data_IF_752446742291
#
_entry.id   IF_752446742291
#
_cell.length_a   1.000
_cell.length_b   1.000
_cell.length_c   1.000
_cell.angle_alpha   90.00
_cell.angle_beta   90.00
_cell.angle_gamma   90.00
#
_symmetry.space_group_name_H-M   'P 1'
#
loop_
_entity.id
_entity.type
_entity.pdbx_description
1 polymer ?
#
# COMPACT_ATOMS: atom_id res chain seq x y z
N UNK A 1 -6.84 17.41 -27.22
CA UNK A 1 -6.21 16.68 -25.75
C UNK A 1 -7.30 16.83 -24.91
N UNK A 2 -7.11 15.23 -24.32
CA UNK A 2 -7.85 15.58 -22.88
C UNK A 2 -7.87 15.82 -21.75
N UNK A 3 -8.80 16.88 -21.24
CA UNK A 3 -8.48 17.46 -19.44
C UNK A 3 -9.53 16.21 -19.09
N UNK A 4 -8.75 16.24 -18.18
CA UNK A 4 -9.53 15.98 -16.58
C UNK A 4 -9.74 16.56 -15.96
N UNK A 5 -10.78 16.89 -15.48
CA UNK A 5 -11.49 17.69 -14.04
C UNK A 5 -11.58 17.14 -13.05
N UNK A 6 -11.00 17.36 -11.92
CA UNK A 6 -11.38 16.75 -10.53
C UNK A 6 -12.18 17.33 -9.53
N UNK A 7 -13.33 16.52 -9.19
CA UNK A 7 -14.60 17.37 -8.54
C UNK A 7 -14.19 16.46 -7.58
N UNK A 8 -14.22 15.02 -7.47
CA UNK A 8 -13.95 14.31 -6.20
C UNK A 8 -13.06 14.35 -5.24
N UNK A 9 -13.63 14.79 -3.60
CA UNK A 9 -12.90 14.72 -2.66
C UNK A 9 -11.90 13.84 -2.40
N UNK A 10 -10.42 14.74 -2.45
CA UNK A 10 -9.17 14.13 -1.87
C UNK A 10 -9.34 13.23 -0.40
N UNK A 11 -9.69 12.43 -0.43
CA UNK A 11 -10.27 12.05 1.08
C UNK A 11 -9.54 10.40 1.56
N UNK A 12 -9.96 9.24 2.47
CA UNK A 12 -9.24 8.28 3.01
C UNK A 12 -10.40 7.20 2.19
N UNK A 13 -11.10 7.63 1.50
CA UNK A 13 -12.03 6.09 0.89
C UNK A 13 -11.28 5.41 0.07
N UNK A 14 -11.42 4.69 -0.05
CA UNK A 14 -10.73 3.60 -0.88
C UNK A 14 -11.18 3.91 -2.39
N UNK A 15 -12.30 4.27 -3.06
CA UNK A 15 -12.72 4.54 -3.90
C UNK A 15 -11.92 6.35 -4.62
N UNK A 16 -11.47 7.20 -3.55
CA UNK A 16 -10.81 8.60 -4.03
C UNK A 16 -9.41 8.01 -3.82
N UNK A 17 -8.93 7.11 -2.73
CA UNK A 17 -7.47 6.62 -2.58
C UNK A 17 -7.03 6.06 -4.44
N UNK A 18 -7.92 5.17 -4.93
CA UNK A 18 -7.86 4.46 -6.55
C UNK A 18 -7.50 5.39 -7.25
N UNK A 19 -8.78 6.48 -7.37
CA UNK A 19 -8.39 7.42 -8.35
C UNK A 19 -7.21 8.09 -8.22
N UNK A 20 -7.06 8.81 -7.54
CA UNK A 20 -5.81 9.83 -7.40
C UNK A 20 -4.89 8.73 -7.31
N UNK A 21 -4.39 7.63 -6.85
CA UNK A 21 -3.15 6.92 -7.29
C UNK A 21 -2.73 6.81 -9.09
N UNK A 22 -4.03 6.45 -9.15
CA UNK A 22 -3.81 6.21 -10.67
C UNK A 22 -3.79 6.93 -11.49
N UNK A 23 -4.34 8.65 -10.73
CA UNK A 23 -3.67 9.56 -11.52
C UNK A 23 -2.41 10.40 -11.51
N UNK A 24 -2.09 10.14 -9.67
CA UNK A 24 -0.47 10.05 -9.74
C UNK A 24 0.46 9.05 -10.55
N UNK A 25 -0.24 8.04 -10.64
CA UNK A 25 0.47 7.36 -11.49
C UNK A 25 0.92 7.52 -13.00
N UNK A 26 0.04 8.45 -13.68
CA UNK A 26 -0.09 9.00 -14.99
C UNK A 26 0.96 10.12 -15.30
N UNK A 27 0.70 10.72 -14.19
CA UNK A 27 0.82 12.39 -14.35
C UNK A 27 2.22 12.90 -14.69
N UNK A 28 3.52 11.81 -14.06
CA UNK A 28 4.82 11.71 -14.60
C UNK A 28 5.60 11.76 -15.78
N UNK A 29 4.55 10.50 -16.38
CA UNK A 29 4.89 10.46 -17.93
C UNK A 29 3.72 11.27 -18.85
N UNK A 30 2.79 11.18 -18.57
CA UNK A 30 1.91 11.58 -19.53
C UNK A 30 0.76 12.91 -19.60
N UNK A 31 1.05 13.31 -18.31
CA UNK A 31 0.40 15.24 -18.36
C UNK A 31 1.70 15.99 -18.95
N UNK A 32 0.83 17.14 -19.15
CA UNK A 32 1.19 18.52 -19.95
C UNK A 32 1.91 19.14 -18.89
N UNK A 33 0.47 19.64 -17.92
CA UNK A 33 -0.04 20.25 -16.88
C UNK A 33 -0.63 19.52 -16.22
N UNK A 34 -0.55 20.29 -14.72
CA UNK A 34 -1.89 19.63 -13.65
C UNK A 34 -1.55 20.62 -12.79
N UNK A 35 -2.62 20.58 -11.76
CA UNK A 35 -3.41 21.16 -10.62
C UNK A 35 -4.05 20.48 -9.63
N UNK A 36 -4.53 21.13 -8.58
CA UNK A 36 -5.75 20.90 -7.80
C UNK A 36 -7.17 20.27 -8.72
N UNK A 37 -7.29 20.82 -9.46
CA UNK A 37 -8.60 20.92 -9.80
C UNK A 37 -8.74 20.15 -11.45
N UNK A 38 -7.45 20.29 -11.95
CA UNK A 38 -6.93 20.14 -13.63
C UNK A 38 -6.13 19.28 -14.08
N UNK A 39 -6.09 18.24 -14.79
CA UNK A 39 -4.69 17.53 -15.52
C UNK A 39 -5.07 17.52 -16.91
N UNK A 40 -3.78 18.59 -17.73
CA UNK A 40 -4.05 17.97 -19.44
C UNK A 40 -3.16 16.66 -19.60
N UNK A 41 -3.43 16.06 -20.42
CA UNK A 41 -3.04 14.60 -20.67
C UNK A 41 -2.09 14.59 -22.15
N UNK A 42 -1.75 14.13 -22.03
CA UNK A 42 -1.32 13.49 -24.10
C UNK A 42 -2.58 12.87 -24.48
N UNK A 43 -2.77 12.81 -25.80
CA UNK A 43 -3.66 11.83 -26.36
C UNK A 43 -3.15 10.48 -26.06
N UNK A 44 -3.75 9.74 -26.07
CA UNK A 44 -3.73 8.19 -25.66
C UNK A 44 -3.27 7.73 -24.63
N UNK A 45 -2.57 9.04 -23.84
CA UNK A 45 -2.21 8.50 -22.12
C UNK A 45 -2.81 7.23 -21.72
N UNK A 46 -3.78 6.50 -21.65
CA UNK A 46 -4.11 5.45 -21.24
C UNK A 46 -3.71 4.27 -21.96
N UNK A 47 -3.78 4.26 -23.24
CA UNK A 47 -2.69 3.46 -24.26
C UNK A 47 -1.27 3.38 -24.02
N UNK A 48 -0.78 4.32 -23.72
CA UNK A 48 0.71 4.53 -23.92
C UNK A 48 1.05 3.79 -22.45
N UNK A 49 0.18 4.24 -20.88
CA UNK A 49 0.23 3.89 -19.74
C UNK A 49 0.21 2.23 -19.68
N UNK A 50 -0.98 1.25 -19.78
CA UNK A 50 -1.60 0.35 -19.95
C UNK A 50 0.14 -0.61 -21.16
N UNK A 51 0.30 0.06 -22.14
CA UNK A 51 1.65 -0.36 -22.79
C UNK A 51 2.93 -0.91 -21.85
N UNK A 52 2.97 0.40 -20.84
CA UNK A 52 3.97 0.23 -20.24
C UNK A 52 4.21 -0.78 -19.20
N UNK A 53 2.54 -1.20 -18.31
CA UNK A 53 3.09 -1.77 -17.39
C UNK A 53 3.58 -3.12 -17.18
N UNK A 54 4.45 -3.36 -16.36
CA UNK A 54 5.56 -4.44 -16.16
C UNK A 54 4.79 -6.01 -15.99
N UNK A 55 5.45 -6.70 -16.92
CA UNK A 55 4.66 -8.37 -16.36
C UNK A 55 4.96 -8.64 -15.19
N UNK A 56 6.26 -8.72 -14.49
CA UNK A 56 6.18 -9.41 -13.61
C UNK A 56 5.60 -8.39 -12.05
N UNK A 57 5.23 -7.28 -12.20
CA UNK A 57 4.19 -6.20 -11.59
C UNK A 57 2.28 -7.22 -11.63
N UNK A 58 2.51 -7.21 -12.92
CA UNK A 58 1.03 -7.42 -12.85
C UNK A 58 0.86 -8.85 -12.26
N UNK A 59 1.70 -9.89 -12.55
CA UNK A 59 1.40 -11.14 -12.07
C UNK A 59 1.45 -11.33 -10.84
N UNK A 60 2.09 -10.35 -10.05
CA UNK A 60 1.48 -10.10 -8.50
C UNK A 60 0.50 -10.07 -8.19
N UNK A 61 -0.52 -9.15 -9.32
CA UNK A 61 -1.65 -8.48 -9.05
C UNK A 61 -3.21 -9.65 -8.34
N UNK A 62 -2.93 -10.53 -7.63
CA UNK A 62 -3.67 -11.77 -7.84
C UNK A 62 -5.12 -11.38 -6.65
N UNK A 63 -6.16 -10.36 -6.89
CA UNK A 63 -6.54 -10.23 -6.47
C UNK A 63 -7.73 -11.02 -7.60
N UNK A 64 -8.84 -11.78 -6.59
CA UNK A 64 -10.05 -12.54 -7.03
C UNK A 64 -11.30 -11.38 -7.48
N UNK A 65 -12.03 -11.23 -8.28
CA UNK A 65 -13.23 -10.65 -8.84
C UNK A 65 -14.88 -11.17 -8.08
N UNK A 66 -15.05 -10.10 -7.28
CA UNK A 66 -16.84 -10.82 -6.98
C UNK A 66 -17.20 -11.44 -8.20
N UNK A 67 -18.21 -12.13 -7.98
CA UNK A 67 -18.88 -13.14 -8.63
C UNK A 67 -19.76 -11.99 -9.51
N UNK A 68 -20.68 -10.90 -8.79
CA UNK A 68 -21.60 -10.10 -9.39
C UNK A 68 -20.46 -9.11 -10.39
N UNK A 69 -19.74 -8.91 -10.34
CA UNK A 69 -18.66 -8.13 -11.11
C UNK A 69 -18.58 -8.76 -12.68
N UNK A 70 -18.84 -7.55 -13.60
CA UNK A 70 -18.66 -7.92 -14.71
C UNK A 70 -17.86 -6.74 -15.70
N UNK A 71 -16.73 -6.13 -15.71
CA UNK A 71 -16.00 -5.20 -15.85
C UNK A 71 -15.03 -6.16 -16.66
N UNK A 72 -14.67 -6.90 -16.31
CA UNK A 72 -13.44 -8.26 -16.51
C UNK A 72 -14.16 -8.52 -18.60
N UNK A 73 -15.32 -7.98 -18.76
CA UNK A 73 -15.97 -8.24 -20.12
C UNK A 73 -16.70 -6.71 -20.47
N UNK A 74 -16.99 -6.13 -19.94
CA UNK A 74 -17.93 -4.70 -19.99
C UNK A 74 -16.72 -3.66 -20.62
N UNK A 75 -15.23 -3.85 -19.87
CA UNK A 75 -14.49 -2.86 -20.49
C UNK A 75 -13.77 -3.34 -21.62
N UNK A 76 -13.47 -4.18 -22.08
CA UNK A 76 -13.04 -4.81 -23.67
C UNK A 76 -14.77 -3.93 -24.76
N UNK A 77 -15.97 -4.55 -24.08
CA UNK A 77 -17.13 -4.07 -24.92
C UNK A 77 -17.20 -2.67 -25.03
N UNK A 78 -16.68 -1.42 -24.34
CA UNK A 78 -16.32 -0.48 -24.59
C UNK A 78 -15.05 0.11 -25.24
N UNK A 79 -14.32 -0.60 -25.06
CA UNK A 79 -12.94 -0.41 -25.81
C UNK A 79 -13.45 -0.86 -27.96
N UNK A 80 -14.24 -1.77 -27.80
CA UNK A 80 -15.16 -2.28 -29.08
C UNK A 80 -14.34 -3.60 -29.25
N UNK A 81 -13.80 -4.08 -28.25
CA UNK A 81 -13.67 -5.81 -28.70
C UNK A 81 -13.99 -6.86 -28.16
N UNK A 82 -14.36 -7.72 -28.97
CA UNK A 82 -15.28 -8.97 -28.47
C UNK A 82 -14.30 -9.93 -27.51
N UNK A 83 -13.88 -9.23 -26.27
CA UNK A 83 -12.93 -10.14 -25.73
C UNK A 83 -13.36 -10.23 -24.07
N UNK A 84 -13.15 -11.37 -23.13
CA UNK A 84 -13.25 -11.01 -21.68
C UNK A 84 -12.58 -11.88 -21.12
N UNK A 85 -11.77 -11.14 -20.02
CA UNK A 85 -10.66 -11.92 -19.34
C UNK A 85 -11.31 -12.79 -18.00
N UNK A 86 -10.51 -13.65 -17.21
CA UNK A 86 -11.12 -14.32 -16.46
C UNK A 86 -11.01 -12.95 -15.09
N UNK A 87 -12.15 -13.35 -14.24
CA UNK A 87 -12.57 -12.23 -12.58
C UNK A 87 -11.09 -12.72 -11.72
N UNK A 88 -10.05 -11.92 -12.52
CA UNK A 88 -9.23 -11.86 -11.51
C UNK A 88 -8.47 -10.48 -12.26
N UNK A 89 -8.00 -9.23 -11.22
CA UNK A 89 -7.31 -8.28 -11.53
C UNK A 89 -6.12 -8.30 -12.51
N UNK A 90 -5.19 -9.55 -12.32
CA UNK A 90 -3.94 -10.26 -13.50
C UNK A 90 -4.42 -10.10 -14.70
N UNK A 91 -5.53 -11.36 -14.87
CA UNK A 91 -6.03 -11.35 -16.19
C UNK A 91 -6.20 -9.90 -17.06
N UNK A 92 -7.17 -9.39 -16.21
CA UNK A 92 -7.96 -8.10 -16.63
C UNK A 92 -6.84 -6.99 -17.11
N UNK A 93 -5.25 -6.71 -16.10
CA UNK A 93 -4.42 -5.93 -15.98
C UNK A 93 -3.92 -6.43 -17.59
N UNK A 94 -3.20 -8.22 -17.56
CA UNK A 94 -2.82 -8.32 -18.72
C UNK A 94 -3.16 -8.12 -19.82
N UNK A 95 -4.31 -8.48 -20.44
CA UNK A 95 -5.39 -8.47 -21.32
C UNK A 95 -5.45 -7.34 -22.02
N UNK A 96 -5.43 -6.13 -20.77
CA UNK A 96 -5.99 -4.34 -21.52
C UNK A 96 -4.48 -4.07 -21.82
N UNK A 97 -3.22 -4.93 -21.33
CA UNK A 97 -1.66 -4.08 -22.09
C UNK A 97 -1.44 -4.95 -23.19
N UNK A 98 -1.96 -6.04 -23.52
CA UNK A 98 -1.75 -6.62 -24.33
C UNK A 98 -2.69 -6.14 -25.75
N UNK A 99 -3.87 -5.99 -25.02
CA UNK A 99 -4.42 -4.75 -26.29
C UNK A 99 -4.70 -3.28 -26.00
N UNK A 100 -4.00 -2.59 -25.15
CA UNK A 100 -3.78 -1.31 -25.30
C UNK A 100 -3.76 -0.44 -26.55
N UNK A 101 -3.43 -0.79 -28.08
CA UNK A 101 -3.75 -0.11 -28.92
C UNK A 101 -5.34 -0.26 -29.08
N UNK A 102 -6.06 -0.76 -28.45
CA UNK A 102 -7.53 -0.16 -28.75
C UNK A 102 -8.06 0.64 -27.88
N UNK A 103 -7.50 0.94 -26.82
CA UNK A 103 -8.27 2.22 -25.91
C UNK A 103 -7.96 3.43 -26.97
N UNK A 104 -9.12 3.78 -26.93
CA UNK A 104 -9.14 5.28 -27.43
C UNK A 104 -10.29 5.81 -26.45
N UNK A 105 -9.63 7.34 -26.19
CA UNK A 105 -9.97 8.42 -25.82
C UNK A 105 -10.75 9.16 -26.50
N UNK A 106 -12.26 9.14 -26.02
CA UNK A 106 -13.11 9.80 -26.72
C UNK A 106 -13.89 11.23 -26.13
N UNK A 107 -13.56 11.43 -25.00
CA UNK A 107 -13.86 13.10 -24.87
C UNK A 107 -12.86 13.64 -23.27
N UNK A 108 -13.53 14.53 -23.13
CA UNK A 108 -12.24 15.05 -21.81
C UNK A 108 -13.68 14.45 -20.43
N UNK A 109 -12.61 14.13 -19.34
CA UNK A 109 -12.88 13.46 -18.27
C UNK A 109 -13.37 14.48 -17.24
N UNK A 110 -14.47 14.30 -16.87
CA UNK A 110 -15.39 14.82 -15.36
C UNK A 110 -15.02 13.82 -14.20
N UNK A 111 -13.99 13.55 -13.61
CA UNK A 111 -13.71 12.80 -12.16
C UNK A 111 -14.84 13.93 -11.06
N UNK A 112 -16.14 13.51 -11.08
CA UNK A 112 -17.00 14.06 -10.31
C UNK A 112 -18.09 12.57 -9.72
N UNK A 113 -18.43 12.74 -8.31
CA UNK A 113 -19.20 11.90 -8.05
C UNK A 113 -20.63 12.47 -7.82
N UNK A 114 -21.77 12.48 -9.14
CA UNK A 114 -23.17 12.38 -9.23
C UNK A 114 -24.13 11.33 -8.63
N UNK A 115 -24.96 11.84 -7.75
CA UNK A 115 -26.09 10.82 -7.16
C UNK A 115 -26.97 10.99 -8.49
N UNK A 116 -27.81 9.79 -8.91
CA UNK A 116 -28.78 9.72 -9.41
C UNK A 116 -29.77 8.62 -8.62
N UNK A 117 -31.01 9.01 -8.06
CA UNK A 117 -31.90 7.95 -7.33
C UNK A 117 -30.94 6.86 -6.30
N UNK A 118 -30.92 5.99 -6.98
CA UNK A 118 -29.55 4.18 -6.57
C UNK A 118 -28.73 4.43 -7.28
N UNK A 119 -28.03 5.09 -8.27
CA UNK A 119 -27.06 5.15 -8.61
C UNK A 119 -26.42 6.44 -8.58
N UNK A 120 -24.65 5.75 -8.07
CA UNK A 120 -23.87 6.88 -8.67
C UNK A 120 -22.81 6.75 -9.24
N UNK A 121 -22.73 7.91 -10.68
CA UNK A 121 -22.12 8.10 -11.58
C UNK A 121 -21.17 8.66 -11.01
N UNK A 122 -19.70 8.50 -11.94
CA UNK A 122 -18.23 9.21 -12.13
C UNK A 122 -18.77 9.50 -13.99
N UNK A 123 -18.13 10.32 -14.42
CA UNK A 123 -17.99 10.96 -15.49
C UNK A 123 -19.57 10.43 -16.79
N UNK A 124 -20.43 10.35 -16.00
CA UNK A 124 -21.59 9.55 -16.29
C UNK A 124 -22.86 10.47 -16.65
N UNK A 125 -23.62 10.98 -17.78
CA UNK A 125 -25.03 11.59 -17.50
C UNK A 125 -26.10 9.83 -17.11
N UNK A 126 -25.56 8.62 -17.40
CA UNK A 126 -26.90 7.94 -17.11
C UNK A 126 -26.15 6.64 -17.20
N UNK A 127 -26.53 5.32 -16.37
CA UNK A 127 -26.11 4.48 -15.99
C UNK A 127 -25.50 3.40 -17.42
N UNK A 128 -26.30 3.68 -18.49
CA UNK A 128 -25.83 2.22 -19.71
C UNK A 128 -24.85 3.22 -20.50
N UNK A 129 -24.76 4.39 -20.62
CA UNK A 129 -23.53 4.48 -21.16
C UNK A 129 -21.62 3.89 -20.82
N UNK A 130 -22.14 3.98 -19.38
CA UNK A 130 -20.93 3.15 -18.08
C UNK A 130 -20.80 1.77 -18.12
N UNK A 131 -19.82 1.45 -17.19
CA UNK A 131 -19.27 0.21 -16.85
C UNK A 131 -19.63 0.06 -15.57
N UNK A 132 -20.21 -0.76 -15.15
CA UNK A 132 -20.42 -1.38 -13.41
C UNK A 132 -18.77 -1.14 -12.85
N UNK A 133 -19.13 -0.46 -11.60
CA UNK A 133 -17.45 -0.53 -10.79
C UNK A 133 -17.48 -1.80 -10.46
N UNK A 134 -16.28 -2.69 -9.99
CA UNK A 134 -15.93 -3.43 -9.00
C UNK A 134 -16.06 -3.33 -8.22
N UNK A 135 -16.49 -4.52 -7.52
CA UNK A 135 -16.99 -4.73 -5.76
C UNK A 135 -15.77 -3.46 -5.16
N UNK A 136 -14.58 -4.39 -5.32
CA UNK A 136 -13.61 -3.53 -4.76
C UNK A 136 -13.73 -1.83 -4.29
N UNK A 137 -14.19 -1.14 -5.72
CA UNK A 137 -14.59 -0.04 -5.54
C UNK A 137 -15.64 0.52 -4.84
N UNK A 138 -16.28 -0.32 -3.78
CA UNK A 138 -17.80 -0.27 -3.55
C UNK A 138 -16.81 -0.56 -2.06
N UNK A 139 -16.01 -1.02 -1.14
CA UNK A 139 -16.11 -1.14 0.03
C UNK A 139 -16.45 -0.34 1.07
N UNK A 140 -16.19 0.66 0.73
CA UNK A 140 -16.64 1.77 2.07
C UNK A 140 -18.08 1.58 1.97
N UNK A 141 -18.70 1.28 2.75
CA UNK A 141 -20.26 1.38 3.22
C UNK A 141 -20.78 2.31 2.91
N UNK A 142 -19.95 3.96 3.05
CA UNK A 142 -20.61 5.02 3.09
C UNK A 142 -19.62 5.70 1.71
N UNK A 143 -20.20 5.48 0.77
CA UNK A 143 -19.12 6.16 -0.08
C UNK A 143 -19.75 8.03 -0.36
N UNK A 144 -19.16 8.12 0.39
CA UNK A 144 -19.12 9.96 0.78
C UNK A 144 -20.19 10.62 1.22
N UNK A 145 -21.88 9.86 1.13
CA UNK A 145 -23.10 10.74 0.92
C UNK A 145 -23.96 10.05 2.53
N UNK A 146 -23.29 9.95 3.74
CA UNK A 146 -23.96 9.58 5.03
C UNK A 146 -24.32 10.85 5.75
N UNK A 147 -24.80 11.42 5.07
CA UNK A 147 -26.05 12.36 6.18
C UNK A 147 -27.09 11.62 6.99
N UNK A 148 -27.47 11.72 7.96
CA UNK A 148 -28.35 11.09 9.04
C UNK A 148 -29.81 11.16 8.46
N UNK A 149 -30.06 12.16 7.77
CA UNK A 149 -31.78 12.96 7.08
C UNK A 149 -30.85 12.42 5.88
N UNK A 150 -30.74 11.32 5.15
CA UNK A 150 -30.55 10.76 3.93
C UNK A 150 -30.92 9.32 3.52
N UNK A 151 -31.95 8.83 2.93
CA UNK A 151 -32.39 7.72 2.91
C UNK A 151 -31.82 6.50 2.47
N UNK A 152 -30.01 7.29 2.13
CA UNK A 152 -29.20 6.53 1.66
C UNK A 152 -28.07 5.08 2.64
N UNK A 153 -28.31 5.33 3.65
CA UNK A 153 -27.89 4.66 4.70
C UNK A 153 -27.95 3.61 4.90
N UNK A 154 -29.14 3.24 4.41
CA UNK A 154 -29.53 1.27 4.35
C UNK A 154 -29.85 0.96 2.90
N UNK A 155 -29.53 2.20 1.76
CA UNK A 155 -29.61 1.58 0.28
C UNK A 155 -28.21 0.85 -0.23
N UNK A 156 -27.91 -0.21 -1.10
CA UNK A 156 -27.10 -0.15 -1.69
C UNK A 156 -27.13 0.57 -2.94
N UNK A 157 -26.03 1.72 -2.82
CA UNK A 157 -25.73 2.16 -4.38
C UNK A 157 -25.03 1.44 -5.35
N UNK A 158 -24.99 1.33 -6.31
CA UNK A 158 -25.02 1.08 -7.51
C UNK A 158 -23.61 2.26 -7.93
N UNK A 159 -22.58 1.64 -8.44
CA UNK A 159 -21.66 2.96 -9.06
C UNK A 159 -20.85 2.41 -10.17
N UNK A 160 -21.56 3.70 -11.32
CA UNK A 160 -20.98 3.23 -12.77
C UNK A 160 -19.86 4.20 -12.61
N UNK A 161 -19.21 4.14 -13.93
CA UNK A 161 -17.87 4.68 -14.21
C UNK A 161 -17.74 4.89 -15.75
N UNK A 162 -17.23 5.84 -16.39
CA UNK A 162 -17.05 5.89 -17.76
C UNK A 162 -15.96 4.99 -17.56
N UNK A 163 -15.69 4.54 -18.63
CA UNK A 163 -14.89 3.43 -19.32
C UNK A 163 -13.29 4.06 -19.28
N UNK A 164 -13.44 5.71 -19.55
CA UNK A 164 -11.55 6.39 -19.18
C UNK A 164 -11.56 6.10 -17.26
N UNK A 165 -12.43 6.83 -16.37
CA UNK A 165 -12.66 6.28 -15.05
C UNK A 165 -11.82 4.86 -14.66
N UNK A 166 -12.73 3.96 -14.87
CA UNK A 166 -12.93 2.84 -14.91
C UNK A 166 -11.26 2.38 -14.97
N UNK A 167 -10.35 2.32 -16.59
CA UNK A 167 -9.12 2.93 -16.77
C UNK A 167 -7.70 3.29 -15.96
N UNK A 168 -8.24 4.53 -15.55
CA UNK A 168 -7.81 5.11 -14.27
C UNK A 168 -7.43 4.56 -13.43
N UNK A 169 -8.74 3.95 -12.57
CA UNK A 169 -9.23 2.85 -11.41
C UNK A 169 -8.40 1.78 -11.53
N UNK A 170 -8.05 1.23 -12.80
CA UNK A 170 -7.22 -0.22 -12.64
C UNK A 170 -6.01 0.12 -12.58
N UNK A 171 -5.55 1.31 -13.27
CA UNK A 171 -3.59 1.75 -13.14
C UNK A 171 -3.50 1.94 -11.24
N UNK A 172 -4.71 2.79 -10.96
CA UNK A 172 -4.24 3.00 -9.22
C UNK A 172 -3.84 1.55 -8.47
N UNK A 173 -5.38 0.67 -9.06
CA UNK A 173 -5.44 -0.97 -8.35
C UNK A 173 -3.58 -1.50 -8.38
N UNK A 174 -3.13 -1.28 -9.84
CA UNK A 174 -1.75 -1.87 -10.13
C UNK A 174 -0.67 -1.09 -9.23
N UNK A 175 -1.12 0.24 -9.21
CA UNK A 175 0.03 1.28 -8.70
C UNK A 175 0.39 1.07 -7.16
N UNK A 176 -1.04 0.77 -6.34
CA UNK A 176 -1.27 1.02 -4.92
C UNK A 176 -1.30 -0.79 -4.26
N UNK A 177 -1.34 -1.70 -5.00
CA UNK A 177 -0.48 -3.29 -4.57
C UNK A 177 0.14 -3.87 -4.20
N UNK A 178 0.16 -3.97 -3.09
CA UNK A 178 1.01 -4.46 -2.30
C UNK A 178 1.49 -5.86 -2.19
N UNK A 179 0.57 -7.04 -1.76
CA UNK A 179 0.50 -8.24 -1.35
C UNK A 179 -1.01 -8.81 -1.24
N UNK A 180 -0.95 -10.14 -1.49
CA UNK A 180 -2.29 -10.76 -1.14
C UNK A 180 -1.92 -12.06 0.12
N UNK A 181 -2.25 -11.98 1.19
CA UNK A 181 -1.87 -13.01 1.95
C UNK A 181 -3.14 -14.16 2.44
N UNK A 182 -2.57 -15.47 2.80
CA UNK A 182 -4.25 -16.01 3.46
C UNK A 182 -3.68 -16.65 5.02
N UNK A 183 -4.90 -16.35 5.72
CA UNK A 183 -4.60 -15.52 6.85
C UNK A 183 -6.13 -16.36 7.14
N UNK A 184 -6.10 -17.53 7.95
CA UNK A 184 -6.81 -18.50 8.69
C UNK A 184 -8.32 -18.38 7.33
N UNK A 185 -7.86 -19.51 6.64
CA UNK A 185 -8.38 -19.59 4.95
C UNK A 185 -9.21 -18.46 4.27
N UNK A 186 -9.05 -16.97 5.10
CA UNK A 186 -9.17 -15.72 4.51
C UNK A 186 -8.34 -15.29 3.78
N UNK A 187 -8.57 -14.49 2.38
CA UNK A 187 -7.52 -13.59 1.01
C UNK A 187 -7.38 -12.43 2.07
N UNK A 188 -5.96 -11.80 2.35
CA UNK A 188 -6.10 -10.77 2.66
C UNK A 188 -5.60 -9.73 1.49
N UNK A 189 -6.02 -8.19 0.75
CA UNK A 189 -5.03 -7.65 -0.16
C UNK A 189 -4.72 -6.63 0.91
N UNK A 190 -3.66 -6.39 0.19
CA UNK A 190 -3.08 -5.10 0.99
C UNK A 190 -2.64 -3.92 0.12
N UNK A 191 -3.21 -2.79 0.05
CA UNK A 191 -2.62 -1.98 -0.78
C UNK A 191 -2.36 -0.40 -0.08
N UNK A 192 -1.09 0.42 -0.89
CA UNK A 192 -0.29 1.30 -0.08
C UNK A 192 -0.40 2.64 -1.33
N UNK A 193 -1.50 3.65 -0.43
CA UNK A 193 -2.03 5.08 -0.80
C UNK A 193 -1.24 5.98 -0.25
N UNK A 194 -0.46 7.36 -1.34
CA UNK A 194 -0.52 8.20 -0.29
C UNK A 194 -1.45 8.88 0.23
N UNK A 195 -1.39 9.43 1.56
CA UNK A 195 -2.40 10.05 2.26
C UNK A 195 -2.88 11.20 1.48
N UNK A 196 -4.33 12.16 2.05
CA UNK A 196 -5.01 12.26 1.38
C UNK A 196 -4.00 14.08 1.39
N UNK A 197 -3.49 14.47 2.25
CA UNK A 197 -2.74 15.48 2.42
C UNK A 197 -1.70 15.74 1.40
N UNK A 198 -1.33 14.14 1.23
CA UNK A 198 0.29 14.12 0.09
C UNK A 198 -0.10 14.05 -1.18
N UNK A 199 -1.20 13.83 -1.19
CA UNK A 199 -2.27 13.83 -2.41
C UNK A 199 -2.61 15.12 -3.30
N UNK A 200 -2.95 15.72 -1.72
CA UNK A 200 -3.15 17.61 -2.09
C UNK A 200 -1.65 18.32 -2.10
N UNK A 201 -1.00 18.35 -1.58
CA UNK A 201 0.36 18.10 -1.76
C UNK A 201 0.63 18.42 -2.89
N UNK A 202 1.08 17.11 -3.24
CA UNK A 202 1.69 16.54 -4.73
C UNK A 202 0.64 17.49 -6.38
N UNK A 203 -0.35 17.54 -6.02
CA UNK A 203 -0.98 17.81 -6.97
C UNK A 203 -1.37 19.78 -6.68
N UNK A 204 -1.27 20.46 -6.11
CA UNK A 204 -0.54 21.84 -5.36
C UNK A 204 0.34 22.27 -6.16
N UNK A 205 1.46 21.01 -6.00
CA UNK A 205 2.59 21.64 -6.33
C UNK A 205 3.00 21.91 -8.13
N UNK A 206 2.36 20.90 -8.96
CA UNK A 206 2.51 21.30 -10.30
C UNK A 206 3.93 20.90 -10.77
N UNK A 207 4.52 20.02 -9.87
CA UNK A 207 5.85 19.69 -10.25
C UNK A 207 6.09 18.01 -10.75
N UNK A 208 5.96 17.48 -11.98
CA UNK A 208 6.52 16.29 -12.42
C UNK A 208 7.49 15.26 -11.29
N UNK A 209 8.58 16.04 -11.43
CA UNK A 209 9.47 15.46 -10.62
C UNK A 209 9.25 15.00 -9.62
N UNK A 210 8.78 15.87 -8.95
CA UNK A 210 8.49 15.68 -6.93
C UNK A 210 7.74 14.08 -7.16
N UNK A 211 6.27 14.46 -7.50
CA UNK A 211 6.05 12.89 -8.07
C UNK A 211 6.43 11.94 -8.50
N UNK A 212 7.61 11.59 -8.96
CA UNK A 212 8.36 10.80 -9.80
C UNK A 212 8.68 10.65 -8.29
N UNK A 213 9.56 11.15 -7.65
CA UNK A 213 10.37 11.55 -5.85
C UNK A 213 9.67 10.51 -5.14
N UNK A 214 8.32 10.79 -5.10
CA UNK A 214 7.16 10.63 -3.93
C UNK A 214 6.95 9.11 -4.56
N UNK A 215 7.01 8.75 -5.61
CA UNK A 215 6.42 7.32 -6.27
C UNK A 215 7.44 6.19 -6.19
N UNK A 216 8.76 7.01 -6.24
CA UNK A 216 9.78 5.99 -6.14
C UNK A 216 10.05 5.63 -4.73
N UNK A 217 9.86 6.33 -3.71
CA UNK A 217 9.83 5.98 -2.19
C UNK A 217 8.35 5.28 -1.70
N UNK A 218 7.59 5.27 -2.80
CA UNK A 218 6.40 4.36 -2.32
C UNK A 218 6.52 2.81 -3.01
N UNK A 219 7.28 3.44 -4.11
CA UNK A 219 7.43 1.67 -4.53
C UNK A 219 8.21 0.96 -3.76
N UNK A 220 9.70 1.69 -3.02
CA UNK A 220 10.55 1.05 -2.03
C UNK A 220 9.52 0.04 -0.80
N UNK A 221 8.45 1.31 -0.70
CA UNK A 221 8.03 0.86 0.56
C UNK A 221 7.08 -0.32 0.60
N UNK A 222 6.91 -0.41 -0.98
CA UNK A 222 5.37 -1.46 -0.74
C UNK A 222 6.23 -2.84 -1.23
N UNK A 223 7.62 -2.30 -1.79
CA UNK A 223 8.30 -3.47 -1.91
C UNK A 223 9.11 -4.25 -0.56
N UNK A 224 9.32 -3.84 0.47
CA UNK A 224 9.23 -4.25 1.72
C UNK A 224 8.19 -4.89 2.62
N UNK A 225 7.35 -3.72 2.43
CA UNK A 225 5.62 -4.31 3.30
C UNK A 225 5.79 -5.67 2.37
N UNK A 226 5.98 -5.97 1.29
CA UNK A 226 5.33 -6.46 0.43
C UNK A 226 6.22 -8.19 0.90
N UNK A 227 7.61 -8.13 1.40
CA UNK A 227 8.17 -9.20 1.99
C UNK A 227 7.96 -9.31 3.22
N UNK A 228 7.67 -7.94 4.08
CA UNK A 228 7.43 -8.28 5.35
C UNK A 228 5.90 -9.10 5.87
N UNK A 229 5.47 -8.82 5.18
CA UNK A 229 3.82 -9.48 5.43
C UNK A 229 3.68 -10.68 4.33
N UNK A 230 4.46 -11.08 3.45
CA UNK A 230 4.02 -12.37 2.65
C UNK A 230 4.61 -13.11 4.40
N UNK A 231 5.73 -13.06 5.16
CA UNK A 231 5.85 -13.81 5.91
C UNK A 231 5.80 -13.57 7.15
N UNK A 232 4.77 -12.64 7.78
CA UNK A 232 5.04 -12.46 9.37
C UNK A 232 3.69 -12.04 10.06
N UNK A 233 2.53 -12.74 9.70
CA UNK A 233 1.33 -12.53 9.67
C UNK A 233 0.84 -11.87 11.13
N UNK A 234 1.37 -12.00 12.24
CA UNK A 234 0.78 -11.38 13.77
C UNK A 234 1.30 -10.39 14.13
N UNK A 235 2.33 -9.84 13.36
CA UNK A 235 3.19 -8.43 13.88
C UNK A 235 3.65 -7.59 12.67
N UNK A 236 3.12 -7.84 12.01
CA UNK A 236 3.44 -7.28 10.44
C UNK A 236 3.94 -6.46 10.60
N UNK A 237 2.72 -4.89 10.77
CA UNK A 237 2.51 -3.95 10.95
C UNK A 237 3.80 -2.59 12.29
N UNK A 238 4.14 -3.93 13.07
CA UNK A 238 4.91 -2.63 14.12
C UNK A 238 6.56 -2.66 13.06
N UNK A 239 6.44 -4.44 12.36
CA UNK A 239 7.77 -4.38 12.23
C UNK A 239 8.17 -3.96 10.62
N UNK A 240 6.98 -3.46 10.31
CA UNK A 240 6.99 -2.92 9.13
C UNK A 240 7.57 -1.23 9.08
N UNK A 241 7.05 -0.55 9.71
CA UNK A 241 6.78 0.66 10.36
C UNK A 241 8.31 0.84 11.18
N UNK A 242 8.73 0.13 11.66
CA UNK A 242 10.29 0.40 12.17
C UNK A 242 11.38 -0.29 10.84
N UNK A 243 11.39 -1.02 10.20
CA UNK A 243 12.24 -1.14 8.95
C UNK A 243 11.93 -0.35 7.66
N UNK A 244 10.74 0.15 7.69
CA UNK A 244 10.35 0.86 6.54
C UNK A 244 10.91 2.52 6.94
N UNK A 245 11.21 2.40 8.20
CA UNK A 245 11.79 3.84 8.58
C UNK A 245 13.41 4.02 9.16
N UNK A 246 14.13 2.45 8.89
CA UNK A 246 15.21 2.72 9.03
C UNK A 246 15.55 2.74 7.51
N UNK A 247 15.17 2.10 6.63
CA UNK A 247 15.59 1.78 4.80
C UNK A 247 14.92 2.99 4.04
N UNK A 248 13.91 3.54 3.99
CA UNK A 248 13.49 4.43 3.52
C UNK A 248 13.95 6.15 3.76
N UNK A 249 14.42 6.25 5.36
CA UNK A 249 15.17 7.40 5.32
C UNK A 249 16.49 8.15 4.58
N UNK A 250 17.26 7.08 4.28
CA UNK A 250 18.63 7.54 3.45
C UNK A 250 17.56 7.91 1.76
N UNK A 251 16.56 7.26 1.64
CA UNK A 251 16.12 7.16 0.26
C UNK A 251 15.62 8.85 0.28
N UNK A 252 14.62 9.11 1.39
CA UNK A 252 13.57 10.30 1.77
C UNK A 252 14.91 11.51 1.66
N UNK A 253 16.55 11.44 2.33
CA UNK A 253 17.64 12.17 2.31
C UNK A 253 17.97 12.34 0.72
N UNK A 254 18.40 11.40 -0.06
CA UNK A 254 18.50 11.37 -1.64
C UNK A 254 17.66 12.31 -2.37
N UNK A 255 16.43 12.19 -1.95
CA UNK A 255 15.31 12.80 -2.89
C UNK A 255 15.01 13.99 -2.40
N UNK A 256 15.53 14.25 -1.28
CA UNK A 256 15.50 15.70 -0.78
C UNK A 256 13.96 15.80 -0.33
N UNK A 257 13.43 15.01 0.45
CA UNK A 257 12.18 14.82 0.50
C UNK A 257 12.09 14.69 2.25
N UNK A 258 11.57 15.72 2.72
CA UNK A 258 11.17 15.79 4.31
C UNK A 258 10.62 15.26 4.97
N UNK A 259 9.09 14.66 4.34
CA UNK A 259 8.08 13.51 4.96
C UNK A 259 7.56 12.87 3.87
N UNK A 260 7.31 11.61 3.79
CA UNK A 260 6.32 11.02 2.84
C UNK A 260 4.84 10.39 4.13
N UNK A 261 3.70 10.80 3.62
CA UNK A 261 3.01 9.76 4.30
C UNK A 261 1.85 9.12 3.75
N UNK A 262 1.87 7.76 4.15
CA UNK A 262 1.29 6.89 3.19
C UNK A 262 -0.21 6.11 3.99
N UNK A 263 -1.05 5.07 3.14
CA UNK A 263 -2.03 4.62 4.14
C UNK A 263 -1.74 3.32 3.86
N UNK A 264 -2.07 1.96 4.55
CA UNK A 264 -2.05 0.92 4.09
C UNK A 264 -3.59 0.10 4.39
N UNK A 265 -3.86 -0.32 3.68
CA UNK A 265 -5.08 -1.15 3.37
C UNK A 265 -4.96 -2.29 3.62
N UNK A 266 -6.15 -3.32 4.77
CA UNK A 266 -6.17 -4.24 4.57
C UNK A 266 -7.53 -5.09 4.24
N UNK A 267 -7.76 -5.43 3.03
CA UNK A 267 -8.93 -5.83 2.49
C UNK A 267 -9.01 -7.15 2.59
N UNK A 268 -10.67 -7.94 2.79
CA UNK A 268 -10.89 -9.02 2.78
C UNK A 268 -12.16 -9.49 1.59
N UNK A 269 -12.29 -10.47 1.07
CA UNK A 269 -13.45 -10.60 0.62
C UNK A 269 -14.64 -11.17 1.67
N UNK A 270 -15.64 -10.81 1.89
CA UNK A 270 -17.08 -11.26 2.54
C UNK A 270 -18.05 -11.52 1.97
N UNK A 271 -18.42 -12.62 1.82
CA UNK A 271 -19.24 -13.24 0.04
C UNK A 271 -18.92 -12.64 -0.79
N UNK A 272 -19.78 -11.52 -1.24
CA UNK A 272 -19.87 -11.58 -3.02
C UNK A 272 -19.34 -9.62 -2.51
N UNK A 273 -18.61 -9.61 -2.25
CA UNK A 273 -18.21 -7.86 -2.04
C UNK A 273 -16.60 -8.02 -1.11
N UNK A 274 -16.02 -7.03 -0.70
CA UNK A 274 -14.86 -6.86 0.67
C UNK A 274 -15.03 -6.01 1.44
N UNK A 275 -14.89 -6.22 2.79
CA UNK A 275 -14.26 -5.36 3.51
C UNK A 275 -13.32 -4.74 4.12
N UNK A 276 -13.32 -3.52 4.62
CA UNK A 276 -11.72 -3.02 4.78
C UNK A 276 -11.79 -3.34 6.28
N UNK A 277 -10.77 -3.83 6.90
CA UNK A 277 -10.31 -4.95 8.15
C UNK A 277 -9.53 -3.61 8.64
N UNK A 278 -8.36 -3.21 8.32
CA UNK A 278 -7.84 -2.43 8.79
C UNK A 278 -7.16 -0.88 7.71
N UNK A 279 -7.26 0.34 8.59
CA UNK A 279 -6.11 1.23 7.47
C UNK A 279 -4.82 1.58 8.46
N UNK A 280 -3.92 1.15 8.56
CA UNK A 280 -2.92 1.65 9.06
C UNK A 280 -2.05 2.80 7.97
N UNK A 281 -2.75 4.33 9.15
CA UNK A 281 -1.09 5.47 8.45
C UNK A 281 0.22 4.86 8.79
N UNK A 282 1.52 5.51 7.86
CA UNK A 282 2.45 5.23 7.87
C UNK A 282 3.33 6.63 7.54
N UNK A 283 4.10 7.03 8.53
CA UNK A 283 4.70 8.17 8.52
C UNK A 283 5.89 7.59 7.90
N UNK A 284 6.75 8.51 7.46
CA UNK A 284 8.38 8.45 7.29
C UNK A 284 9.19 9.81 7.06
N UNK A 285 10.09 10.37 7.68
CA UNK A 285 10.66 11.70 7.83
C UNK A 285 11.87 11.20 7.44
N UNK A 286 12.66 12.39 6.57
CA UNK A 286 14.24 12.25 6.72
C UNK A 286 14.67 12.29 7.91
N UNK A 287 14.41 13.06 8.82
CA UNK A 287 15.12 13.76 9.89
C UNK A 287 14.23 13.03 11.44
N UNK A 288 14.92 12.25 11.39
CA UNK A 288 14.02 11.05 12.28
C UNK A 288 14.65 11.59 14.10
N UNK A 289 13.52 11.02 14.95
CA UNK A 289 14.02 11.25 15.93
C UNK A 289 15.43 10.59 16.54
N UNK A 290 15.14 9.42 16.00
CA UNK A 290 16.94 8.59 16.04
C UNK A 290 17.71 9.21 15.53
N UNK A 291 17.96 10.45 15.03
CA UNK A 291 19.30 10.70 14.60
C UNK A 291 19.26 11.86 15.87
N UNK A 292 18.18 11.80 16.61
CA UNK A 292 18.89 13.24 18.49
C UNK A 292 19.64 12.20 19.01
N UNK A 293 18.91 11.05 19.19
CA UNK A 293 19.16 9.95 19.93
C UNK A 293 20.24 9.35 19.53
N UNK A 294 20.67 8.93 18.52
CA UNK A 294 21.90 8.15 17.89
C UNK A 294 23.16 9.40 18.13
N UNK A 295 23.11 10.29 18.64
CA UNK A 295 24.26 11.31 18.88
C UNK A 295 24.87 10.69 19.57
N UNK A 296 24.22 10.09 20.82
CA UNK A 296 24.41 9.59 22.24
C UNK A 296 25.52 8.31 22.15
N UNK A 297 25.39 7.69 20.80
CA UNK A 297 26.35 6.21 20.66
C UNK A 297 26.97 6.87 19.76
N UNK A 298 28.09 5.87 20.05
CA UNK A 298 29.91 6.28 19.50
C UNK A 298 29.89 6.10 17.76
N UNK A 299 29.00 5.09 17.55
CA UNK A 299 29.21 5.08 15.50
C UNK A 299 27.53 4.57 15.11
N UNK A 300 27.04 5.72 14.86
CA UNK A 300 25.52 5.78 14.68
C UNK A 300 25.70 4.75 13.22
N UNK A 301 26.42 5.23 12.39
CA UNK A 301 26.50 4.30 10.81
C UNK A 301 25.75 3.12 11.60
N UNK A 302 26.79 2.04 12.10
CA UNK A 302 26.97 0.99 12.76
C UNK A 302 25.53 0.11 13.59
N UNK A 303 25.16 1.35 14.88
CA UNK A 303 23.69 1.18 14.80
C UNK A 303 22.75 1.37 14.30
N UNK A 304 22.58 2.05 12.97
CA UNK A 304 21.41 1.97 12.35
C UNK A 304 21.26 0.30 10.98
N UNK A 305 22.71 0.06 11.02
CA UNK A 305 23.16 -1.02 9.78
C UNK A 305 22.68 -2.03 10.74
N UNK A 306 23.43 -2.33 12.20
CA UNK A 306 22.66 -3.57 13.24
C UNK A 306 21.13 -3.54 13.13
N UNK A 307 20.30 -2.15 13.40
CA UNK A 307 18.91 -2.45 13.65
C UNK A 307 18.33 -2.84 12.36
N UNK A 308 18.86 -2.69 11.13
CA UNK A 308 18.73 -2.89 9.58
C UNK A 308 18.39 -4.61 9.79
N UNK A 309 19.70 -4.98 9.90
CA UNK A 309 19.88 -6.71 9.84
C UNK A 309 18.80 -7.59 10.83
N UNK A 310 18.70 -6.85 12.54
CA UNK A 310 17.77 -7.32 12.99
C UNK A 310 16.17 -7.22 12.93
N UNK A 311 16.06 -6.25 11.91
CA UNK A 311 14.72 -6.25 11.67
C UNK A 311 13.88 -6.27 10.09
N UNK A 312 15.12 -6.99 9.46
CA UNK A 312 15.22 -7.65 7.89
C UNK A 312 14.26 -8.62 7.69
N UNK A 313 13.61 -8.97 6.99
CA UNK A 313 12.40 -9.41 6.42
C UNK A 313 12.91 -11.10 7.02
N UNK A 314 14.20 -11.62 6.90
CA UNK A 314 14.38 -12.81 6.87
C UNK A 314 15.27 -13.17 8.54
N UNK A 315 15.26 -11.87 9.51
CA UNK A 315 15.83 -12.64 10.78
C UNK A 315 15.42 -13.29 11.95
N UNK A 316 16.25 -14.06 11.93
CA UNK A 316 15.71 -15.02 12.95
C UNK A 316 14.97 -14.57 14.03
N UNK A 317 14.61 -12.98 14.37
CA UNK A 317 14.19 -12.68 15.65
C UNK A 317 12.70 -12.65 14.45
N UNK A 318 12.16 -12.10 13.68
CA UNK A 318 11.14 -11.81 13.03
C UNK A 318 10.01 -13.07 12.98
N UNK A 319 11.39 -14.79 12.37
CA UNK A 319 10.77 -15.79 12.64
C UNK A 319 10.21 -16.49 13.93
N UNK A 320 11.30 -16.22 14.69
CA UNK A 320 11.01 -16.52 16.44
C UNK A 320 9.04 -15.66 16.80
N UNK A 321 8.98 -14.28 16.37
CA UNK A 321 7.87 -13.90 16.35
C UNK A 321 6.44 -14.25 15.55
N UNK A 322 7.24 -14.89 14.13
CA UNK A 322 6.01 -15.09 13.38
C UNK A 322 5.38 -16.97 14.08
N UNK A 323 6.56 -17.67 14.90
CA UNK A 323 5.97 -18.76 15.62
C UNK A 323 5.34 -18.25 16.76
N UNK A 324 4.43 -17.58 17.09
CA UNK A 324 3.43 -17.08 17.97
C UNK A 324 2.27 -18.15 18.05
N UNK A 325 1.46 -17.80 16.44
CA UNK A 325 0.35 -18.00 16.24
C UNK A 325 0.54 -19.77 16.05
N UNK A 326 1.75 -20.67 15.82
CA UNK A 326 2.32 -21.82 15.70
C UNK A 326 1.77 -22.86 16.75
N UNK A 327 1.34 -24.15 16.67
CA UNK A 327 1.17 -25.05 17.88
C UNK A 327 1.88 -25.33 18.56
N UNK A 328 4.11 -25.55 17.56
CA UNK A 328 4.97 -25.26 18.38
C UNK A 328 5.68 -23.77 18.40
N UNK A 329 5.10 -22.81 19.01
CA UNK A 329 5.59 -21.77 19.85
C UNK A 329 6.96 -22.11 20.20
N UNK A 330 8.03 -20.89 19.38
CA UNK A 330 9.17 -20.59 20.27
C UNK A 330 9.10 -20.26 21.64
N UNK A 331 10.55 -20.83 22.51
CA UNK A 331 9.84 -20.32 24.22
C UNK A 331 10.35 -18.84 24.20
N UNK A 332 11.10 -18.44 23.72
CA UNK A 332 11.56 -16.97 23.57
C UNK A 332 10.78 -15.75 23.10
N UNK A 333 9.48 -16.48 22.05
CA UNK A 333 9.21 -15.62 21.51
C UNK A 333 8.08 -14.49 21.91
N UNK A 334 7.56 -14.74 23.06
CA UNK A 334 7.23 -13.81 23.81
C UNK A 334 8.09 -12.31 24.22
N UNK A 335 9.71 -12.69 24.84
CA UNK A 335 10.46 -11.70 24.76
C UNK A 335 10.86 -11.17 23.75
N UNK A 336 10.74 -11.60 22.17
CA UNK A 336 10.99 -11.70 20.96
C UNK A 336 9.50 -9.97 20.61
N UNK A 337 8.50 -10.58 20.89
CA UNK A 337 7.69 -9.85 21.19
C UNK A 337 7.28 -8.49 21.44
N UNK A 338 7.94 -8.04 22.95
CA UNK A 338 8.67 -7.07 24.15
C UNK A 338 9.84 -6.48 23.00
N UNK A 339 11.05 -7.21 22.66
CA UNK A 339 12.01 -6.34 22.10
C UNK A 339 11.39 -5.76 20.77
N UNK A 340 10.57 -5.90 20.02
CA UNK A 340 10.41 -5.55 18.67
C UNK A 340 9.46 -4.23 18.97
N UNK A 341 8.94 -4.25 20.49
CA UNK A 341 8.04 -3.18 20.61
C UNK A 341 8.84 -2.05 21.35
N UNK A 342 9.83 -2.32 22.34
CA UNK A 342 11.24 -1.26 22.51
C UNK A 342 11.61 -0.65 21.48
N UNK A 343 12.16 -2.00 20.23
CA UNK A 343 12.21 -1.08 19.19
C UNK A 343 11.83 -0.07 17.99
N UNK A 344 10.28 -0.50 18.13
CA UNK A 344 9.23 0.49 17.92
C UNK A 344 9.06 1.96 18.66
N UNK A 345 9.31 2.16 19.83
CA UNK A 345 9.45 2.93 20.66
C UNK A 345 10.68 3.70 20.40
N UNK A 346 11.87 3.08 20.52
CA UNK A 346 12.84 3.92 20.08
C UNK A 346 13.08 3.97 18.71
N UNK A 347 12.61 3.22 17.64
CA UNK A 347 13.33 4.11 16.37
C UNK A 347 12.03 5.12 15.78
N UNK A 348 10.94 5.13 15.91
CA UNK A 348 9.52 5.45 15.61
C UNK A 348 9.59 6.74 16.53
N UNK A 349 9.12 6.80 17.72
CA UNK A 349 9.03 7.78 18.78
C UNK A 349 10.34 8.42 19.24
N UNK A 350 11.22 7.78 18.98
CA UNK A 350 12.48 8.57 19.43
C UNK A 350 12.54 8.58 21.22
N UNK A 351 11.95 6.87 22.05
CA UNK A 351 11.99 7.02 23.27
C UNK A 351 13.70 6.14 23.40
N UNK A 352 14.59 6.22 24.15
CA UNK A 352 15.87 6.18 24.21
C UNK A 352 15.63 4.67 25.56
N UNK A 353 14.23 4.81 26.41
CA UNK A 353 14.30 3.60 27.47
C UNK A 353 13.68 2.55 26.06
N UNK A 354 13.20 2.64 24.99
CA UNK A 354 12.88 1.95 24.21
C UNK A 354 14.05 1.27 23.91
N UNK A 355 15.47 1.37 23.20
CA UNK A 355 16.50 0.96 23.19
C UNK A 355 16.91 -0.11 24.43
N UNK A 356 17.04 0.07 25.50
CA UNK A 356 17.49 -0.44 26.94
C UNK A 356 16.25 -1.92 27.11
N UNK A 357 14.96 -1.47 26.88
CA UNK A 357 14.49 -2.23 26.64
C UNK A 357 14.16 -3.66 25.50
N UNK A 358 14.04 -3.26 24.38
CA UNK A 358 14.91 -4.19 23.44
C UNK A 358 16.12 -5.28 23.97
N UNK A 359 17.45 -3.95 24.32
CA UNK A 359 18.59 -4.82 24.69
C UNK A 359 18.56 -5.96 25.91
N UNK A 360 17.76 -5.65 26.64
CA UNK A 360 17.22 -6.26 27.81
C UNK A 360 16.49 -7.93 27.59
N UNK A 361 15.13 -7.19 26.69
CA UNK A 361 14.76 -8.36 26.50
C UNK A 361 15.13 -9.56 25.54
N UNK A 362 16.42 -8.90 24.45
CA UNK A 362 16.89 -10.26 23.36
C UNK A 362 17.80 -10.68 24.76
N UNK A 363 18.42 -10.30 25.78
CA UNK A 363 19.33 -10.88 26.33
C UNK A 363 18.46 -11.83 27.07
N UNK A 364 17.65 -11.71 27.64
CA UNK A 364 16.70 -12.93 28.40
C UNK A 364 16.11 -13.90 27.31
N UNK A 365 15.92 -13.21 26.36
CA UNK A 365 15.73 -14.68 25.12
C UNK A 365 17.05 -15.57 24.54
N UNK A 366 18.15 -15.43 24.99
CA UNK A 366 19.64 -15.68 25.16
C UNK A 366 19.30 -17.00 26.01
N UNK A 367 19.02 -15.95 27.19
CA UNK A 367 19.29 -16.91 28.38
C UNK A 367 18.31 -18.35 28.26
N UNK A 368 16.81 -17.92 27.99
CA UNK A 368 15.98 -18.96 27.38
C UNK A 368 16.49 -19.90 26.79
N UNK A 369 17.29 -19.72 25.83
CA UNK A 369 17.90 -20.83 24.65
C UNK A 369 19.12 -21.64 24.94
N UNK A 370 20.13 -20.88 26.10
CA UNK A 370 21.27 -21.23 26.40
C UNK A 370 22.07 -22.73 26.63
N UNK A 371 20.57 -23.20 27.30
CA UNK A 371 20.91 -24.27 28.47
C UNK A 371 20.72 -25.44 27.24
N UNK A 372 19.59 -24.96 25.51
CA UNK A 372 18.88 -26.01 24.81
C UNK A 372 20.08 -27.45 24.51
N UNK A 373 19.15 -28.19 24.16
CA UNK A 373 20.06 -29.45 23.62
C UNK A 373 19.62 -29.23 21.79
N UNK A 374 18.70 -29.06 21.42
CA UNK A 374 18.82 -27.95 20.44
C UNK A 374 19.34 -27.54 19.33
N UNK A 375 20.33 -28.15 18.49
CA UNK A 375 21.11 -27.34 17.68
C UNK A 375 20.60 -25.86 16.59
N UNK A 376 19.00 -26.14 16.78
CA UNK A 376 18.50 -24.63 16.01
C UNK A 376 17.94 -23.56 17.02
N UNK A 377 18.15 -24.22 18.40
CA UNK A 377 17.63 -23.42 19.28
C UNK A 377 19.17 -22.58 19.79
N UNK A 378 20.36 -23.64 20.07
CA UNK A 378 21.77 -22.98 20.13
C UNK A 378 22.12 -21.67 18.96
N UNK A 379 21.39 -21.65 17.74
CA UNK A 379 21.91 -20.99 16.56
C UNK A 379 21.42 -19.50 16.59
N UNK A 380 19.97 -19.95 17.20
CA UNK A 380 19.35 -18.57 17.76
C UNK A 380 19.96 -17.62 18.80
N UNK A 381 20.00 -18.42 19.78
CA UNK A 381 20.95 -17.66 20.80
C UNK A 381 21.82 -17.15 20.68
N UNK A 382 22.89 -17.83 19.70
CA UNK A 382 24.66 -17.01 19.03
C UNK A 382 24.05 -15.85 18.19
N UNK A 383 23.12 -15.88 17.52
CA UNK A 383 22.53 -14.68 16.44
C UNK A 383 22.19 -13.41 17.64
N UNK A 384 21.12 -13.93 18.83
CA UNK A 384 21.03 -12.62 19.11
C UNK A 384 22.19 -12.44 19.89
N UNK A 385 22.96 -13.12 20.62
CA UNK A 385 24.57 -12.46 21.09
C UNK A 385 25.28 -11.55 20.18
N UNK A 386 24.98 -12.32 18.72
CA UNK A 386 26.02 -11.43 17.99
C UNK A 386 25.14 -9.86 18.27
N UNK A 387 23.93 -9.57 17.84
CA UNK A 387 22.97 -8.78 17.53
C UNK A 387 23.62 -8.08 19.01
N UNK A 388 23.20 -8.23 19.89
CA UNK A 388 23.44 -7.71 21.40
C UNK A 388 24.90 -7.17 21.19
N UNK A 389 25.84 -7.92 21.05
CA UNK A 389 27.56 -7.34 20.79
C UNK A 389 27.88 -6.50 19.85
N UNK A 390 26.98 -6.47 18.71
CA UNK A 390 26.89 -5.14 17.85
C UNK A 390 26.30 -4.02 18.62
N UNK A 391 25.60 -3.72 19.09
CA UNK A 391 24.92 -3.11 19.21
C UNK A 391 25.86 -2.08 20.27
N UNK A 392 26.00 -3.35 21.16
CA UNK A 392 26.91 -2.38 22.77
C UNK A 392 28.21 -2.14 22.49
N UNK A 393 28.91 -2.06 20.82
CA UNK A 393 29.91 -1.88 20.69
C UNK A 393 29.37 -0.22 19.68
N UNK A 394 28.78 -0.62 18.98
CA UNK A 394 27.78 0.73 18.42
C UNK A 394 27.73 2.31 19.30
#
# INVERSE_FOLDING_TARGET
>A
MPKVRLSLPVDSTFLSSVIYEGLLYLIPEHSKTFSLRDIDFENDFLAKAFSQLEDDRIANVRIVMAENDNINAKIFEKIGLALQSKKTFYDLLKMLKDNSNAIKLTKNIDIELKINKKDNLIDLNKKGDGISAPQLLKIDRYTGFSSLETPYTSQQLTLYTSTEVALIALLGIYSAFVVSTKQQQQNNYYFLFFSPDEVLKLLANGNKDLIKAYLQVKDKAREMLSEIIARHYSHELLIAEVALNLEIRDLLKKENLDKVSLMLFKISPEGQTYKIYEIVPLEFFSDTRLDAISKYFRDQERLIETLREVVSPRSILLEALASMNRKNRYAEAENILVAIQGLYRFVVLGDAQGFQEFMQKLSEAVRKLENSEDGRERRRAEEYRRFISKLSSA
#
